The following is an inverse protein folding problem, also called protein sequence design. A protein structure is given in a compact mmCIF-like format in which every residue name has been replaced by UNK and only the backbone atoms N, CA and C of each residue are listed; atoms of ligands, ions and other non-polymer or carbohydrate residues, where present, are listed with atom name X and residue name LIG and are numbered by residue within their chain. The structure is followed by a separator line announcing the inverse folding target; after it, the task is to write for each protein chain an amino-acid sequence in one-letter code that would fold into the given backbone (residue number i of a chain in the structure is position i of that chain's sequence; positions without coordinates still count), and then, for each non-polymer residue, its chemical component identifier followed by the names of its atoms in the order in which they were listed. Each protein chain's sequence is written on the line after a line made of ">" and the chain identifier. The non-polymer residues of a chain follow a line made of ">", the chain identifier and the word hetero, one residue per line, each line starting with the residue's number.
data_IF_122832033075
#
_entry.id   IF_122832033075
#
_cell.length_a   1.000
_cell.length_b   1.000
_cell.length_c   1.000
_cell.angle_alpha   90.00
_cell.angle_beta   90.00
_cell.angle_gamma   90.00
#
_symmetry.space_group_name_H-M   'P 1'
#
loop_
_entity.id
_entity.type
_entity.pdbx_description
1 polymer ?
#
# COMPACT_ATOMS: atom_id res chain seq x y z
N UNK A 1 -13.67 37.68 44.87
CA UNK A 1 -12.19 36.77 45.49
C UNK A 1 -11.96 35.77 46.42
N UNK A 2 -12.46 35.60 47.75
CA UNK A 2 -13.04 34.57 48.89
C UNK A 2 -13.63 33.70 48.39
N UNK A 3 -14.84 34.22 47.77
CA UNK A 3 -15.69 32.79 47.58
C UNK A 3 -15.33 31.90 46.50
N UNK A 4 -14.32 32.99 45.44
CA UNK A 4 -13.76 31.39 44.09
C UNK A 4 -12.51 30.89 44.39
N UNK A 5 -11.42 31.16 45.68
CA UNK A 5 -11.34 30.35 46.52
C UNK A 5 -11.26 29.52 47.00
N UNK A 6 -12.26 29.43 47.89
CA UNK A 6 -13.29 28.32 48.42
C UNK A 6 -13.50 26.85 47.78
N UNK A 7 -14.13 27.63 46.84
CA UNK A 7 -14.70 26.62 45.68
C UNK A 7 -13.31 25.80 44.95
N UNK A 8 -12.13 26.74 44.41
CA UNK A 8 -10.95 25.99 44.21
C UNK A 8 -10.29 25.10 45.02
N UNK A 9 -10.69 25.50 46.30
CA UNK A 9 -10.11 24.70 47.58
C UNK A 9 -10.81 23.27 47.35
N UNK A 10 -12.29 23.54 47.15
CA UNK A 10 -13.15 22.38 47.81
C UNK A 10 -12.93 21.07 46.73
N UNK A 11 -12.83 22.13 45.31
CA UNK A 11 -12.61 21.15 44.21
C UNK A 11 -11.56 19.93 44.55
N UNK A 12 -9.97 20.88 44.34
CA UNK A 12 -8.71 19.90 44.85
C UNK A 12 -8.98 18.99 45.43
N UNK A 13 -9.62 19.16 46.73
CA UNK A 13 -9.59 18.37 47.80
C UNK A 13 -10.55 17.18 47.46
N UNK A 14 -11.62 17.33 46.85
CA UNK A 14 -12.41 16.27 46.14
C UNK A 14 -11.79 15.62 45.32
N UNK A 15 -11.19 16.17 44.37
CA UNK A 15 -10.05 15.29 43.20
C UNK A 15 -8.84 15.30 43.83
N UNK A 16 -8.60 15.26 45.01
CA UNK A 16 -7.17 14.27 45.68
C UNK A 16 -7.97 13.29 46.37
N UNK A 17 -9.38 13.59 47.28
CA UNK A 17 -9.62 12.31 47.74
C UNK A 17 -10.07 10.96 46.52
N UNK A 18 -10.48 11.45 45.29
CA UNK A 18 -10.78 10.53 44.49
C UNK A 18 -9.99 10.36 43.61
N UNK A 19 -8.71 10.67 43.53
CA UNK A 19 -7.68 10.17 42.90
C UNK A 19 -6.96 9.23 44.22
N UNK A 20 -7.14 9.39 45.27
CA UNK A 20 -6.68 8.31 46.67
C UNK A 20 -7.45 6.93 46.74
N UNK A 21 -8.76 7.53 46.64
CA UNK A 21 -9.87 5.95 46.34
C UNK A 21 -9.41 5.20 45.04
N UNK A 22 -9.01 5.76 44.07
CA UNK A 22 -8.60 5.48 42.75
C UNK A 22 -7.45 4.31 42.79
N UNK A 23 -6.32 5.00 43.34
CA UNK A 23 -5.28 4.07 43.59
C UNK A 23 -5.33 3.14 44.76
N UNK A 24 -5.70 3.26 45.70
CA UNK A 24 -6.44 2.28 46.74
C UNK A 24 -7.18 0.97 46.24
N UNK A 25 -7.74 1.37 44.66
CA UNK A 25 -8.52 0.13 44.33
C UNK A 25 -8.08 -0.40 43.02
N UNK A 26 -7.29 -1.90 43.24
CA UNK A 26 -6.56 -2.40 42.21
C UNK A 26 -7.53 -2.59 41.03
N UNK A 27 -8.67 -2.50 40.90
CA UNK A 27 -9.86 -2.46 39.49
C UNK A 27 -9.37 -1.90 38.77
N UNK A 28 -9.70 -0.31 39.43
CA UNK A 28 -9.58 1.34 38.55
C UNK A 28 -7.86 1.33 38.30
N UNK A 29 -7.08 0.88 38.91
CA UNK A 29 -5.74 0.57 38.18
C UNK A 29 -5.22 0.18 37.00
N UNK A 30 -5.78 -1.52 37.21
CA UNK A 30 -5.98 -2.31 35.91
C UNK A 30 -6.69 -1.76 34.73
N UNK A 31 -8.09 -0.76 35.05
CA UNK A 31 -8.73 -0.47 33.77
C UNK A 31 -8.32 0.61 33.27
N UNK A 32 -7.37 1.74 34.33
CA UNK A 32 -7.10 2.83 33.80
C UNK A 32 -5.48 3.01 32.83
N UNK A 33 -4.58 1.50 33.53
CA UNK A 33 -3.33 1.64 33.25
C UNK A 33 -2.81 0.43 32.47
N UNK A 34 -3.40 -0.45 33.31
CA UNK A 34 -2.93 -1.54 32.74
C UNK A 34 -3.65 -2.22 31.34
N UNK A 35 -5.24 -1.73 31.33
CA UNK A 35 -6.00 -1.91 29.98
C UNK A 35 -5.58 -1.16 29.13
N UNK A 36 -5.40 0.18 29.23
CA UNK A 36 -4.17 0.73 27.86
C UNK A 36 -3.25 0.33 27.95
N UNK A 37 -2.31 0.43 28.28
CA UNK A 37 -1.00 -0.56 27.95
C UNK A 37 -1.40 -1.68 27.03
N UNK A 38 -1.37 -2.51 27.67
CA UNK A 38 -1.99 -3.98 26.92
C UNK A 38 -2.49 -3.75 25.48
N UNK A 39 -3.94 -2.89 25.24
CA UNK A 39 -4.38 -2.22 24.37
C UNK A 39 -3.29 -1.87 23.04
N UNK A 40 -2.39 -0.81 23.49
CA UNK A 40 -1.22 -0.30 23.13
C UNK A 40 -0.21 -1.37 22.64
N UNK A 41 0.25 -2.35 23.66
CA UNK A 41 0.96 -2.84 23.10
C UNK A 41 0.84 -4.02 22.17
N UNK A 42 -1.04 -4.86 22.06
CA UNK A 42 -1.52 -6.02 21.76
C UNK A 42 -1.34 -4.94 19.90
N UNK A 43 -2.11 -3.79 19.64
CA UNK A 43 -2.00 -3.32 18.31
C UNK A 43 -0.67 -2.90 18.39
N UNK A 44 0.70 -2.69 18.46
CA UNK A 44 1.51 -2.36 18.22
C UNK A 44 2.58 -3.80 17.96
N UNK A 45 2.56 -4.85 18.35
CA UNK A 45 2.71 -5.94 18.06
C UNK A 45 2.13 -6.59 16.78
N UNK A 46 0.76 -6.45 16.89
CA UNK A 46 -0.43 -7.20 15.72
C UNK A 46 0.35 -5.90 14.33
N UNK A 47 0.44 -4.84 14.37
CA UNK A 47 1.01 -4.26 13.68
C UNK A 47 2.52 -3.56 13.19
N UNK A 48 3.06 -4.83 13.92
CA UNK A 48 4.91 -4.75 13.89
C UNK A 48 5.59 -4.84 12.47
N UNK A 49 4.64 -5.92 11.52
CA UNK A 49 4.89 -5.73 10.02
C UNK A 49 4.81 -4.83 8.86
N UNK A 50 4.06 -4.27 9.76
CA UNK A 50 3.69 -2.64 8.67
C UNK A 50 2.65 -3.47 7.73
N UNK A 51 2.88 -2.69 6.78
CA UNK A 51 2.32 -3.17 5.34
C UNK A 51 1.81 -4.74 4.93
N UNK A 52 0.95 -5.13 4.36
CA UNK A 52 0.73 -5.96 3.80
C UNK A 52 1.65 -6.23 2.97
N UNK A 53 2.78 -7.30 2.87
CA UNK A 53 3.58 -7.62 1.97
C UNK A 53 3.16 -9.06 0.90
N UNK A 54 3.94 -9.38 -0.60
CA UNK A 54 4.00 -10.50 -1.20
C UNK A 54 2.09 -10.69 -1.34
N UNK A 55 0.98 -9.95 -1.93
CA UNK A 55 -0.04 -10.35 -2.05
C UNK A 55 -0.19 -11.11 -3.27
N UNK A 56 -0.67 -12.40 -2.93
CA UNK A 56 -0.80 -12.69 -4.05
C UNK A 56 -1.65 -12.56 -5.18
N UNK A 57 -0.66 -12.21 -6.56
CA UNK A 57 -1.61 -11.99 -7.84
C UNK A 57 -1.36 -12.80 -9.01
N UNK A 58 -2.29 -12.69 -10.00
CA UNK A 58 -2.51 -13.86 -10.67
C UNK A 58 -2.30 -12.88 -12.13
N UNK A 59 -1.53 -14.08 -13.27
CA UNK A 59 -1.23 -13.32 -14.44
C UNK A 59 -2.37 -14.27 -15.72
N UNK A 60 -2.56 -13.55 -16.75
CA UNK A 60 -3.37 -14.19 -17.89
C UNK A 60 -2.77 -13.25 -18.72
N UNK A 61 -1.14 -13.77 -19.51
CA UNK A 61 -0.96 -13.08 -20.44
C UNK A 61 -1.18 -14.10 -21.78
N UNK A 62 -1.76 -13.61 -23.04
CA UNK A 62 -1.95 -14.02 -24.15
C UNK A 62 -0.89 -13.07 -25.48
N UNK A 63 0.00 -11.83 -24.94
CA UNK A 63 0.84 -11.27 -26.00
C UNK A 63 2.08 -12.81 -25.75
N UNK A 64 2.67 -13.19 -24.78
CA UNK A 64 3.71 -14.07 -24.14
C UNK A 64 4.79 -13.71 -24.78
N UNK A 65 5.20 -12.61 -24.82
CA UNK A 65 6.05 -11.76 -25.70
C UNK A 65 7.34 -11.36 -24.49
N UNK A 66 8.52 -11.21 -25.11
CA UNK A 66 9.59 -10.56 -24.01
C UNK A 66 9.37 -9.58 -23.19
N UNK A 67 8.62 -8.41 -23.93
CA UNK A 67 8.39 -7.52 -22.69
C UNK A 67 7.23 -7.77 -21.87
N UNK A 68 6.43 -8.21 -22.38
CA UNK A 68 5.32 -8.55 -21.35
C UNK A 68 6.04 -9.79 -19.87
N UNK A 69 6.87 -10.49 -20.46
CA UNK A 69 7.41 -10.98 -19.34
C UNK A 69 8.41 -9.99 -18.53
N UNK A 70 9.30 -9.43 -19.32
CA UNK A 70 9.68 -8.24 -18.23
C UNK A 70 9.18 -7.90 -17.52
N UNK A 71 7.85 -7.28 -17.89
CA UNK A 71 6.49 -6.33 -17.08
C UNK A 71 6.18 -7.43 -15.96
N UNK A 72 5.85 -8.59 -16.12
CA UNK A 72 5.25 -10.00 -15.01
C UNK A 72 6.60 -9.82 -14.03
N UNK A 73 7.90 -9.74 -14.42
CA UNK A 73 9.04 -9.85 -13.61
C UNK A 73 9.20 -8.75 -12.59
N UNK A 74 8.73 -7.97 -13.44
CA UNK A 74 9.31 -6.53 -12.59
C UNK A 74 7.80 -6.30 -11.35
N UNK A 75 6.58 -6.78 -11.72
CA UNK A 75 5.44 -6.68 -11.16
C UNK A 75 5.65 -7.80 -10.03
N UNK A 76 6.55 -9.00 -9.95
CA UNK A 76 7.13 -10.09 -9.24
C UNK A 76 7.95 -9.48 -8.20
N UNK A 77 8.55 -8.46 -8.64
CA UNK A 77 9.61 -7.73 -8.05
C UNK A 77 9.59 -6.67 -6.96
N UNK A 78 8.11 -6.44 -6.56
CA UNK A 78 7.71 -4.94 -6.03
C UNK A 78 7.32 -6.30 -4.69
N UNK A 79 7.39 -5.21 -3.37
CA UNK A 79 7.81 -5.52 -1.85
C UNK A 79 5.96 -6.17 -1.50
N UNK A 80 4.46 -5.18 -2.45
CA UNK A 80 3.72 -5.47 -1.99
C UNK A 80 3.37 -6.89 -2.60
N UNK A 81 3.46 -7.02 -4.07
CA UNK A 81 2.63 -7.98 -4.78
C UNK A 81 4.08 -9.56 -4.98
N UNK A 82 2.98 -10.25 -5.14
CA UNK A 82 4.01 -11.80 -5.69
C UNK A 82 3.20 -12.02 -6.56
N UNK A 83 3.88 -12.54 -7.91
CA UNK A 83 2.93 -13.50 -8.57
C UNK A 83 2.88 -14.92 -8.20
N UNK A 84 1.35 -15.23 -7.98
CA UNK A 84 1.42 -16.43 -7.13
C UNK A 84 1.17 -17.73 -8.14
N UNK A 85 0.91 -17.42 -9.91
CA UNK A 85 0.60 -18.16 -10.70
C UNK A 85 -0.27 -17.68 -11.94
N UNK A 86 0.32 -18.35 -13.17
CA UNK A 86 -0.39 -17.75 -14.30
C UNK A 86 -1.21 -18.95 -14.81
N UNK A 87 -2.42 -18.37 -15.39
CA UNK A 87 -3.79 -18.88 -15.58
C UNK A 87 -3.82 -18.92 -17.71
N UNK A 88 -4.28 -19.85 -17.88
CA UNK A 88 -4.48 -19.82 -19.50
C UNK A 88 -5.62 -19.18 -20.02
N UNK A 89 -6.31 -18.82 -18.85
CA UNK A 89 -8.04 -17.90 -19.36
C UNK A 89 -8.33 -17.06 -18.46
N UNK A 90 -9.19 -16.00 -18.32
CA UNK A 90 -9.76 -15.32 -17.67
C UNK A 90 -10.95 -16.16 -16.79
N UNK A 91 -11.32 -16.95 -17.23
CA UNK A 91 -12.51 -18.04 -16.60
C UNK A 91 -11.70 -18.41 -15.55
N UNK A 92 -10.63 -19.34 -15.38
CA UNK A 92 -9.65 -20.09 -14.39
C UNK A 92 -9.33 -19.06 -13.05
N UNK A 93 -8.88 -17.80 -13.82
CA UNK A 93 -8.58 -16.74 -12.92
C UNK A 93 -9.51 -16.62 -12.02
N UNK A 94 -10.51 -15.84 -12.40
CA UNK A 94 -11.56 -15.41 -11.65
C UNK A 94 -12.24 -16.51 -10.61
N UNK A 95 -11.90 -18.12 -11.35
CA UNK A 95 -12.24 -18.78 -10.27
C UNK A 95 -11.19 -18.83 -9.01
N UNK A 96 -9.59 -18.53 -9.36
CA UNK A 96 -9.36 -18.75 -8.02
C UNK A 96 -9.23 -17.41 -7.27
N UNK A 97 -9.87 -16.23 -7.97
CA UNK A 97 -10.11 -14.68 -7.21
C UNK A 97 -11.39 -15.52 -6.14
N UNK A 98 -12.39 -16.21 -6.41
CA UNK A 98 -13.48 -16.86 -5.80
C UNK A 98 -12.81 -17.80 -4.71
N UNK A 99 -12.14 -18.86 -4.54
CA UNK A 99 -11.45 -19.62 -3.73
C UNK A 99 -10.40 -18.47 -2.75
N UNK A 100 -10.34 -17.19 -2.96
CA UNK A 100 -9.55 -16.36 -2.16
C UNK A 100 -7.97 -17.41 -2.52
N UNK A 101 -7.44 -17.45 -3.64
CA UNK A 101 -6.14 -18.31 -3.82
C UNK A 101 -5.26 -17.06 -4.23
N UNK A 102 -5.91 -15.91 -5.07
CA UNK A 102 -5.59 -14.69 -5.29
C UNK A 102 -6.32 -13.29 -5.13
N UNK A 103 -6.05 -12.22 -4.75
CA UNK A 103 -6.30 -11.12 -4.89
C UNK A 103 -7.00 -10.64 -5.88
N UNK A 104 -6.19 -10.66 -7.29
CA UNK A 104 -6.95 -10.28 -8.13
C UNK A 104 -5.41 -10.79 -9.45
N UNK A 105 -5.96 -10.44 -10.50
CA UNK A 105 -5.38 -11.06 -11.72
C UNK A 105 -5.00 -9.53 -12.79
N UNK A 106 -3.77 -9.81 -13.51
CA UNK A 106 -3.81 -9.22 -14.88
C UNK A 106 -3.87 -9.66 -15.88
N UNK A 107 -5.10 -9.00 -16.89
CA UNK A 107 -5.08 -9.60 -18.21
C UNK A 107 -4.16 -9.21 -19.01
N UNK A 108 -3.00 -9.56 -20.01
CA UNK A 108 -2.88 -9.24 -21.00
C UNK A 108 -3.14 -9.38 -22.48
N UNK A 109 -4.19 -8.37 -23.35
CA UNK A 109 -4.19 -9.13 -23.93
C UNK A 109 -3.15 -9.51 -25.47
N UNK A 110 -3.99 -10.44 -26.62
CA UNK A 110 -2.90 -10.77 -27.62
C UNK A 110 -2.72 -8.96 -28.35
N UNK A 111 -1.59 -8.78 -28.70
CA UNK A 111 -1.26 -8.24 -29.79
C UNK A 111 -0.67 -6.42 -28.65
N UNK A 112 -0.64 -7.08 -27.39
CA UNK A 112 0.03 -5.43 -26.67
C UNK A 112 1.49 -5.34 -27.00
N UNK A 113 2.20 -5.94 -27.25
CA UNK A 113 3.65 -5.41 -27.98
C UNK A 113 3.28 -5.07 -28.73
N UNK A 114 2.62 -5.28 -30.31
CA UNK A 114 2.50 -5.25 -31.59
C UNK A 114 2.00 -3.35 -31.16
N UNK A 115 0.84 -3.23 -30.26
CA UNK A 115 0.49 -2.14 -30.55
C UNK A 115 1.12 -1.34 -29.79
N UNK A 116 2.26 -1.38 -28.35
CA UNK A 116 3.31 -0.66 -28.16
C UNK A 116 4.09 0.21 -29.11
N UNK A 117 4.50 -0.91 -29.76
CA UNK A 117 5.58 -0.40 -30.93
C UNK A 117 4.73 0.31 -31.93
N UNK A 118 3.63 -0.10 -32.65
CA UNK A 118 3.17 0.78 -33.60
C UNK A 118 2.83 2.21 -32.94
N UNK A 119 2.84 2.62 -31.85
CA UNK A 119 2.40 4.10 -30.91
C UNK A 119 0.85 3.48 -31.08
N UNK A 120 0.48 2.96 -30.90
CA UNK A 120 -1.27 2.73 -30.18
C UNK A 120 -1.14 2.34 -29.05
N UNK A 121 -1.88 2.71 -27.94
CA UNK A 121 -2.09 2.58 -26.81
C UNK A 121 -2.53 1.32 -26.62
N UNK A 122 -2.22 0.19 -26.11
CA UNK A 122 -2.57 -1.21 -25.38
C UNK A 122 -3.54 -1.05 -24.39
N UNK A 123 -4.82 -1.39 -24.28
CA UNK A 123 -5.70 -1.61 -23.61
C UNK A 123 -5.19 -2.79 -22.13
N UNK A 124 -4.34 -2.94 -21.11
CA UNK A 124 -4.04 -3.89 -19.92
C UNK A 124 -5.42 -3.79 -18.94
N UNK A 125 -5.94 -5.16 -18.66
CA UNK A 125 -6.61 -4.83 -17.87
C UNK A 125 -6.39 -5.47 -16.15
N UNK A 126 -7.01 -5.08 -15.59
CA UNK A 126 -6.60 -5.59 -13.94
C UNK A 126 -7.86 -6.09 -13.63
N UNK A 127 -8.09 -7.20 -12.80
CA UNK A 127 -9.44 -7.69 -12.12
C UNK A 127 -9.11 -7.73 -10.74
N UNK A 128 -9.64 -7.06 -9.84
CA UNK A 128 -9.70 -7.77 -8.48
C UNK A 128 -10.81 -7.84 -8.11
N UNK A 129 -10.48 -8.35 -6.94
CA UNK A 129 -11.92 -8.59 -5.18
C UNK A 129 -12.22 -7.51 -4.48
N UNK A 130 -13.20 -7.23 -4.74
CA UNK A 130 -13.96 -5.83 -3.79
C UNK A 130 -13.87 -6.26 -2.33
N UNK A 131 -13.82 -7.81 -1.94
CA UNK A 131 -14.01 -8.19 -0.64
C UNK A 131 -12.90 -7.53 -0.18
N UNK A 132 -11.33 -7.28 -0.72
CA UNK A 132 -10.37 -7.32 -0.02
C UNK A 132 -9.45 -5.77 -0.12
N UNK A 133 -10.23 -4.45 -0.19
CA UNK A 133 -10.53 -3.55 -1.16
C UNK A 133 -8.65 -2.99 -0.82
N UNK A 134 -8.16 -3.36 0.58
CA UNK A 134 -6.84 -2.76 0.68
C UNK A 134 -5.65 -3.60 -0.11
N UNK A 135 -5.85 -4.89 0.06
CA UNK A 135 -5.10 -5.73 -0.81
C UNK A 135 -5.26 -5.26 -2.37
N UNK A 136 -6.56 -5.41 -2.72
CA UNK A 136 -6.64 -5.02 -4.29
C UNK A 136 -6.28 -3.79 -4.26
N UNK A 137 -6.25 -2.79 -3.69
CA UNK A 137 -5.69 -0.79 -3.90
C UNK A 137 -3.83 -1.54 -4.31
N UNK A 138 -3.57 -1.49 -3.08
CA UNK A 138 -2.25 -2.34 -2.46
C UNK A 138 -1.24 -2.53 -4.55
N UNK A 139 -2.10 -3.83 -4.80
CA UNK A 139 -1.74 -4.76 -6.06
C UNK A 139 -2.07 -3.62 -7.12
N UNK A 140 -2.68 -3.31 -7.05
CA UNK A 140 -3.42 -1.92 -7.99
C UNK A 140 -2.74 -1.28 -8.51
N UNK A 141 -2.28 -0.64 -7.10
CA UNK A 141 -0.45 1.06 -7.31
C UNK A 141 0.34 0.26 -7.77
N UNK A 142 1.01 -1.15 -7.59
CA UNK A 142 2.01 -1.53 -7.77
C UNK A 142 2.11 -1.65 -9.50
N UNK A 143 1.11 -2.60 -10.00
CA UNK A 143 0.28 -2.77 -11.36
C UNK A 143 0.50 -1.46 -12.40
N UNK A 144 0.19 0.28 -11.81
CA UNK A 144 -0.26 1.13 -12.42
C UNK A 144 1.53 1.46 -12.61
N UNK A 145 1.91 1.49 -11.29
CA UNK A 145 3.37 1.73 -11.51
C UNK A 145 4.40 0.83 -12.54
N UNK A 146 4.33 -0.50 -12.74
CA UNK A 146 4.84 -0.99 -13.86
C UNK A 146 4.75 -0.82 -15.03
N UNK A 147 3.32 -0.69 -15.58
CA UNK A 147 2.80 -0.10 -16.33
C UNK A 147 3.16 1.30 -17.50
N UNK A 148 3.15 2.40 -16.08
CA UNK A 148 3.78 3.20 -16.71
C UNK A 148 5.31 3.30 -16.59
N UNK A 149 5.94 2.40 -16.56
CA UNK A 149 7.35 2.42 -16.11
C UNK A 149 7.51 1.85 -17.65
N UNK A 150 7.02 0.18 -17.68
CA UNK A 150 7.31 -0.33 -19.19
C UNK A 150 6.58 0.30 -20.15
N UNK A 151 5.98 1.18 -20.36
CA UNK A 151 5.22 2.18 -21.31
C UNK A 151 6.53 3.25 -21.59
N UNK A 152 7.22 3.57 -20.35
CA UNK A 152 8.49 5.13 -20.43
C UNK A 152 9.26 4.21 -21.19
N UNK A 153 9.47 2.79 -20.45
CA UNK A 153 11.20 2.02 -21.31
C UNK A 153 10.88 1.91 -22.98
N UNK A 154 9.36 2.05 -23.06
CA UNK A 154 9.58 1.20 -24.68
C UNK A 154 9.43 2.84 -25.55
N UNK A 155 9.06 3.86 -24.90
CA UNK A 155 9.04 5.04 -25.14
C UNK A 155 10.46 5.50 -25.38
N UNK A 156 11.33 4.94 -24.06
CA UNK A 156 12.93 5.66 -24.35
C UNK A 156 13.21 4.87 -25.52
N UNK A 157 13.43 3.37 -25.79
CA UNK A 157 13.92 2.88 -26.40
C UNK A 157 13.83 3.55 -27.88
N UNK A 158 12.53 3.51 -28.31
CA UNK A 158 11.95 4.07 -29.24
C UNK A 158 12.55 5.45 -29.68
N UNK A 159 12.82 6.52 -29.03
CA UNK A 159 13.24 7.75 -29.00
C UNK A 159 15.02 7.35 -29.31
N UNK A 160 15.38 7.04 -28.59
CA UNK A 160 16.91 5.99 -28.88
C UNK A 160 17.26 5.82 -30.60
N UNK A 161 16.17 5.28 -30.76
CA UNK A 161 16.23 5.15 -31.96
C UNK A 161 16.63 5.88 -33.43
N UNK A 162 15.42 6.59 -32.73
CA UNK A 162 15.54 8.41 -33.60
C UNK A 162 16.68 9.06 -33.36
N UNK A 163 17.44 8.87 -32.82
CA UNK A 163 18.73 9.39 -32.37
C UNK A 163 18.54 10.20 -31.10
N UNK A 164 17.66 10.37 -30.30
CA UNK A 164 17.57 11.11 -29.49
C UNK A 164 18.66 10.73 -28.22
N UNK A 165 19.40 11.64 -27.20
CA UNK A 165 20.38 12.09 -26.65
C UNK A 165 19.71 11.14 -24.97
N UNK A 166 20.18 10.55 -24.40
CA UNK A 166 19.63 10.19 -23.18
C UNK A 166 18.53 11.30 -22.42
N UNK A 167 19.21 12.63 -22.25
CA UNK A 167 18.87 13.88 -21.66
C UNK A 167 17.75 13.99 -21.96
N UNK A 168 17.22 14.31 -23.42
CA UNK A 168 16.58 14.82 -24.39
C UNK A 168 15.52 13.50 -23.93
N UNK A 169 15.71 12.07 -24.01
CA UNK A 169 14.47 11.22 -23.72
C UNK A 169 14.13 11.70 -22.21
N UNK A 170 14.98 11.32 -21.44
CA UNK A 170 14.62 11.64 -20.26
C UNK A 170 13.37 13.27 -19.44
N UNK A 171 13.98 14.48 -20.51
CA UNK A 171 13.21 15.52 -20.41
C UNK A 171 11.88 15.04 -21.30
N UNK A 172 11.48 14.51 -22.34
CA UNK A 172 10.24 14.40 -22.98
C UNK A 172 9.51 13.19 -22.22
N UNK A 173 9.85 12.14 -21.74
CA UNK A 173 9.34 10.78 -21.24
C UNK A 173 9.02 11.41 -19.43
N UNK A 174 9.85 12.28 -18.90
CA UNK A 174 9.62 12.69 -17.10
C UNK A 174 9.76 14.14 -17.59
N UNK A 175 9.27 15.22 -17.95
CA UNK A 175 9.59 17.11 -18.12
C UNK A 175 9.41 17.29 -16.68
N UNK A 176 8.60 16.70 -15.62
CA UNK A 176 8.97 17.79 -14.28
C UNK A 176 9.72 16.39 -13.51
N UNK A 177 10.39 16.72 -13.07
CA UNK A 177 11.35 15.38 -11.90
C UNK A 177 10.58 15.90 -10.52
N UNK A 178 9.95 14.84 -10.18
CA UNK A 178 9.30 14.89 -8.81
C UNK A 178 10.43 14.54 -7.74
N UNK A 179 10.28 15.41 -7.02
CA UNK A 179 11.40 14.98 -5.37
C UNK A 179 10.34 15.42 -4.39
N UNK A 180 10.23 14.35 -4.27
CA UNK A 180 9.30 13.36 -2.64
C UNK A 180 9.90 12.97 -1.94
N UNK A 181 10.02 14.54 -0.49
CA UNK A 181 10.15 14.17 0.34
C UNK A 181 9.17 13.97 1.77
N UNK A 182 8.99 12.83 2.40
CA UNK A 182 8.41 11.92 3.06
C UNK A 182 8.84 12.73 4.37
N UNK A 183 7.64 13.78 4.97
CA UNK A 183 7.69 14.01 6.17
C UNK A 183 6.99 13.56 7.64
N UNK A 184 7.71 13.08 8.22
CA UNK A 184 7.03 11.92 9.46
C UNK A 184 6.98 10.67 9.45
N UNK A 185 6.62 9.73 8.48
CA UNK A 185 6.66 8.48 8.71
C UNK A 185 7.11 8.03 6.90
N UNK A 186 8.47 7.94 6.78
CA UNK A 186 9.68 7.89 5.66
C UNK A 186 9.68 5.97 5.19
N UNK A 187 9.00 5.24 5.92
CA UNK A 187 8.91 3.91 5.55
C UNK A 187 7.44 3.35 5.53
N UNK A 188 6.74 4.37 5.47
CA UNK A 188 5.25 3.76 5.01
C UNK A 188 4.39 2.84 5.91
N UNK A 189 4.73 2.81 6.94
CA UNK A 189 4.62 2.04 8.11
C UNK A 189 3.42 1.95 8.94
N UNK A 190 2.70 1.42 9.01
CA UNK A 190 1.39 1.81 9.49
C UNK A 190 1.52 2.12 11.39
N UNK A 191 2.46 1.02 11.80
CA UNK A 191 2.85 0.87 13.32
C UNK A 191 3.15 2.59 13.48
N UNK A 192 4.20 2.83 12.98
CA UNK A 192 4.68 4.57 13.35
C UNK A 192 3.36 5.29 13.22
N UNK A 193 2.42 5.17 12.06
CA UNK A 193 1.17 6.02 12.09
C UNK A 193 0.61 6.12 12.87
N UNK A 194 -0.30 5.06 13.61
CA UNK A 194 -0.96 4.60 14.52
C UNK A 194 0.11 4.90 15.93
N UNK A 195 1.38 4.75 16.52
CA UNK A 195 1.62 4.75 17.24
C UNK A 195 1.58 6.19 17.79
N UNK A 196 2.12 7.34 16.69
CA UNK A 196 1.75 8.68 16.53
C UNK A 196 0.62 9.33 17.28
N UNK A 197 -0.62 8.40 16.60
CA UNK A 197 -1.82 8.73 16.85
C UNK A 197 -2.43 8.64 18.74
N UNK A 198 -2.11 7.55 18.97
CA UNK A 198 -2.01 7.19 20.00
C UNK A 198 -1.76 7.99 21.52
N UNK A 199 -0.63 8.47 21.15
CA UNK A 199 0.23 9.06 21.93
C UNK A 199 -0.50 10.55 22.61
#
# INVERSE_FOLDING_TARGET
>A
MKKLLLYIRRIVNLSAREVGLMIHNPIYICCMVVFPLVIIFFFTSLMSTGQPEKLPCGVVDYDNTSVTRAMIRQLDGFQSTRVAGHYNNVSEARKAIQRNEIYGFLYIPEGTTAKLVSQRQPEVSFYYSNVTLVAGGMIFKDLKTVTTLSSAAVGAAKLQMLGKTPDEIKTIIQPIGLDVHMVGNPWMNYNVYLSSIMI
#
